data_IF_338057178618
#
_entry.id   IF_338057178618
#
_cell.length_a   1.000
_cell.length_b   1.000
_cell.length_c   1.000
_cell.angle_alpha   90.00
_cell.angle_beta   90.00
_cell.angle_gamma   90.00
#
_symmetry.space_group_name_H-M   'P 1'
#
loop_
_entity.id
_entity.type
_entity.pdbx_description
1 polymer ?
#
# COMPACT_ATOMS: atom_id res chain seq x y z
N UNK A 1 -5.73 4.97 18.87
CA UNK A 1 -5.37 4.72 17.30
C UNK A 1 -6.77 3.87 16.80
N UNK A 2 -7.01 4.97 15.59
CA UNK A 2 -8.27 4.50 14.99
C UNK A 2 -7.84 2.99 13.92
N UNK A 3 -8.77 1.88 14.69
CA UNK A 3 -8.35 0.09 14.41
C UNK A 3 -8.93 0.52 12.90
N UNK A 4 -7.78 0.11 12.24
CA UNK A 4 -7.87 -0.71 10.86
C UNK A 4 -8.96 -1.52 10.69
N UNK A 5 -9.96 -1.25 10.39
CA UNK A 5 -11.43 -2.08 9.92
C UNK A 5 -10.94 -3.39 9.10
N UNK A 6 -11.25 -4.45 9.25
CA UNK A 6 -11.17 -5.60 7.62
C UNK A 6 -11.14 -5.04 6.67
N UNK A 7 -11.87 -4.34 6.61
CA UNK A 7 -13.15 -3.37 5.27
C UNK A 7 -11.78 -2.54 4.87
N UNK A 8 -11.10 -1.84 5.45
CA UNK A 8 -9.98 -1.17 5.01
C UNK A 8 -8.87 -2.02 4.72
N UNK A 9 -8.63 -3.02 5.09
CA UNK A 9 -7.62 -3.70 4.75
C UNK A 9 -7.54 -4.40 3.58
N UNK A 10 -8.86 -5.22 3.28
CA UNK A 10 -9.45 -5.74 2.33
C UNK A 10 -9.05 -4.23 0.61
N UNK A 11 -9.57 -3.01 0.65
CA UNK A 11 -9.51 -2.07 0.13
C UNK A 11 -8.32 -1.71 0.11
N UNK A 12 -7.15 -1.52 1.06
CA UNK A 12 -5.67 -1.62 0.46
C UNK A 12 -5.21 -2.63 0.12
N UNK A 13 -5.99 -4.32 -0.03
CA UNK A 13 -5.24 -5.34 -0.90
C UNK A 13 -6.07 -4.77 -2.33
N UNK A 14 -6.92 -4.60 -2.38
CA UNK A 14 -7.80 -4.21 -4.18
C UNK A 14 -6.93 -3.44 -4.45
N UNK A 15 -6.46 -2.43 -4.01
CA UNK A 15 -5.75 -1.13 -4.77
C UNK A 15 -4.64 -1.33 -4.89
N UNK A 16 -3.78 -1.58 -4.01
CA UNK A 16 -2.19 -2.09 -4.27
C UNK A 16 -1.46 -3.21 -4.07
N UNK A 17 -2.16 -4.48 -4.06
CA UNK A 17 -1.90 -5.87 -4.22
C UNK A 17 -2.32 -6.73 -5.21
N UNK A 18 -3.42 -6.58 -5.60
CA UNK A 18 -4.16 -6.94 -6.69
C UNK A 18 -4.92 -6.31 -7.70
N UNK A 19 -4.85 -4.71 -7.53
CA UNK A 19 -4.72 -3.53 -8.42
C UNK A 19 -6.25 -3.74 -9.61
N UNK A 20 -7.47 -4.28 -8.56
CA UNK A 20 -8.67 -4.73 -9.28
C UNK A 20 -9.34 -3.24 -8.94
N UNK A 21 -9.12 -2.25 -8.14
CA UNK A 21 -9.73 -0.98 -7.86
C UNK A 21 -9.13 0.14 -7.98
N UNK A 22 -9.36 1.17 -7.94
CA UNK A 22 -8.65 2.77 -7.67
C UNK A 22 -8.72 3.12 -6.76
N UNK A 23 -7.87 3.97 -5.93
CA UNK A 23 -8.20 4.73 -4.51
C UNK A 23 -9.41 5.60 -4.63
N UNK A 24 -9.67 6.15 -5.92
CA UNK A 24 -10.75 7.00 -5.91
C UNK A 24 -12.02 6.14 -6.08
N UNK A 25 -11.90 4.79 -6.02
CA UNK A 25 -13.52 4.14 -6.05
C UNK A 25 -13.36 3.66 -4.58
N UNK A 26 -12.23 3.70 -3.23
CA UNK A 26 -12.95 3.70 -2.14
C UNK A 26 -13.37 4.70 -1.47
N UNK A 27 -14.48 4.27 -0.66
CA UNK A 27 -15.33 5.67 0.00
C UNK A 27 -14.56 6.15 0.81
N UNK A 28 -14.54 7.91 0.55
CA UNK A 28 -13.61 8.54 1.15
C UNK A 28 -13.08 8.20 2.79
N UNK A 29 -14.25 8.20 3.87
CA UNK A 29 -14.25 7.63 5.37
C UNK A 29 -12.82 6.37 5.52
N UNK A 30 -12.71 5.58 4.42
CA UNK A 30 -11.72 4.46 4.46
C UNK A 30 -10.62 4.69 3.59
N UNK A 31 -10.33 6.06 2.96
CA UNK A 31 -9.03 6.23 2.15
C UNK A 31 -7.85 6.28 2.95
N UNK A 32 -8.18 7.36 3.86
CA UNK A 32 -7.10 7.38 4.64
C UNK A 32 -6.70 6.34 5.76
N UNK A 33 -7.42 5.39 6.01
CA UNK A 33 -7.46 3.74 6.53
C UNK A 33 -6.24 3.44 6.05
N UNK A 34 -7.13 2.89 4.22
CA UNK A 34 -6.29 2.28 3.26
C UNK A 34 -4.93 2.65 2.86
N UNK A 35 -4.64 4.16 3.11
CA UNK A 35 -3.00 4.33 2.63
C UNK A 35 -2.01 4.05 4.17
N UNK A 36 -2.74 4.05 5.09
CA UNK A 36 -1.94 4.10 6.35
C UNK A 36 -1.65 2.55 6.62
N UNK A 37 -2.46 1.45 6.08
CA UNK A 37 -2.36 0.23 6.33
C UNK A 37 -1.25 -0.38 5.16
N UNK A 38 -1.24 0.36 3.86
CA UNK A 38 -0.76 0.06 2.66
C UNK A 38 0.67 0.33 3.08
N UNK A 39 1.00 1.33 4.18
CA UNK A 39 2.43 2.32 4.23
C UNK A 39 2.91 1.29 4.97
N UNK A 40 1.94 0.84 6.48
CA UNK A 40 2.64 -0.47 6.81
C UNK A 40 3.14 -1.70 6.70
N UNK A 41 2.27 -2.03 6.00
CA UNK A 41 1.97 -3.64 5.83
C UNK A 41 2.86 -3.81 4.22
N UNK A 42 2.94 -2.84 3.21
CA UNK A 42 3.36 -3.48 2.23
C UNK A 42 4.94 -3.08 1.79
N UNK A 43 5.70 -3.50 0.93
CA UNK A 43 7.06 -3.10 0.31
C UNK A 43 7.05 -2.10 -0.70
N UNK A 44 8.27 -1.21 -1.14
CA UNK A 44 8.23 -0.13 -1.81
C UNK A 44 7.73 -0.86 -3.40
N UNK A 45 8.16 -1.92 -3.68
CA UNK A 45 8.01 -2.70 -5.01
C UNK A 45 6.08 -2.70 -5.63
N UNK A 46 5.79 -2.47 -4.14
CA UNK A 46 4.00 -3.14 -4.01
C UNK A 46 3.17 -1.90 -4.38
N UNK A 47 3.60 -0.72 -3.62
CA UNK A 47 3.53 0.34 -3.79
C UNK A 47 3.78 1.17 -5.37
N UNK A 48 4.84 1.26 -5.46
CA UNK A 48 5.56 1.60 -6.86
C UNK A 48 4.85 0.83 -7.95
N UNK A 49 4.66 -0.82 -7.95
CA UNK A 49 3.81 -1.25 -9.31
C UNK A 49 2.15 -0.48 -8.93
N UNK A 50 1.40 -0.57 -7.65
CA UNK A 50 0.18 0.16 -7.66
C UNK A 50 0.13 1.89 -8.95
N UNK A 51 1.38 2.41 -8.29
CA UNK A 51 1.42 3.65 -8.86
C UNK A 51 1.43 3.16 -10.83
N UNK A 52 2.63 2.67 -10.67
CA UNK A 52 2.65 2.16 -12.31
C UNK A 52 1.33 1.50 -13.15
N UNK A 53 0.88 1.21 -12.49
CA UNK A 53 -0.96 0.65 -12.85
C UNK A 53 -1.90 1.48 -12.86
N UNK A 54 -1.37 2.39 -12.44
CA UNK A 54 -2.75 4.39 -11.91
C UNK A 54 -3.92 3.99 -11.62
N UNK A 55 -3.67 2.42 -9.97
CA UNK A 55 -3.93 2.58 -9.36
C UNK A 55 -4.31 3.50 -8.47
N UNK A 56 -3.20 3.74 -8.16
CA UNK A 56 -3.13 5.49 -7.11
C UNK A 56 -2.10 6.38 -8.14
N UNK A 57 -2.42 7.59 -7.31
CA UNK A 57 -1.69 8.79 -7.81
C UNK A 57 -0.37 8.94 -7.34
N UNK A 58 0.25 9.79 -8.06
CA UNK A 58 1.95 10.23 -7.22
C UNK A 58 1.70 11.24 -5.91
N UNK A 59 0.76 11.39 -5.77
CA UNK A 59 0.69 12.31 -4.07
C UNK A 59 0.34 11.43 -3.45
N UNK A 60 -0.93 10.13 -3.90
CA UNK A 60 -0.53 9.18 -2.52
C UNK A 60 0.43 8.19 -2.34
N UNK A 61 0.99 8.18 -3.40
CA UNK A 61 1.96 7.34 -3.69
C UNK A 61 3.68 7.91 -2.24
N UNK A 62 3.83 9.25 -2.37
CA UNK A 62 4.28 10.29 -1.83
C UNK A 62 4.22 10.55 -0.19
N UNK A 63 2.69 10.35 -0.16
CA UNK A 63 1.71 10.13 1.03
C UNK A 63 2.12 8.74 2.16
N UNK A 64 2.28 7.49 1.02
CA UNK A 64 2.90 6.10 1.62
C UNK A 64 4.16 6.44 2.01
N UNK A 65 5.02 6.71 1.23
CA UNK A 65 6.16 7.35 1.40
C UNK A 65 6.87 7.90 3.14
N UNK A 66 6.15 9.15 3.07
CA UNK A 66 6.17 9.95 4.14
C UNK A 66 5.60 9.30 5.71
N UNK A 67 4.42 8.52 5.44
CA UNK A 67 3.87 7.55 6.42
C UNK A 67 4.69 6.74 6.77
N UNK A 68 5.52 6.22 6.31
CA UNK A 68 6.60 4.88 6.25
C UNK A 68 7.61 4.88 5.55
N UNK A 69 8.98 6.30 6.25
CA UNK A 69 9.82 6.27 5.63
C UNK A 69 10.94 5.40 5.35
N UNK A 70 10.79 4.23 6.94
CA UNK A 70 11.79 3.47 6.27
C UNK A 70 11.13 2.13 5.51
N UNK A 71 10.45 2.52 4.43
CA UNK A 71 10.12 1.39 3.54
C UNK A 71 11.27 1.61 2.52
N UNK A 72 12.31 2.20 2.49
CA UNK A 72 13.54 2.34 1.26
C UNK A 72 14.16 1.43 2.07
N UNK A 73 14.56 1.32 3.18
CA UNK A 73 15.44 0.59 3.86
C UNK A 73 15.34 -0.69 4.14
N UNK A 74 13.93 -1.46 3.83
CA UNK A 74 12.89 -3.20 4.02
C UNK A 74 13.55 -3.88 3.55
N UNK A 75 14.07 -4.89 3.67
CA UNK A 75 14.78 -6.06 3.13
C UNK A 75 13.93 -6.38 2.32
N UNK A 76 14.26 -6.16 0.79
CA UNK A 76 13.53 -7.02 -0.71
C UNK A 76 13.33 -8.23 0.07
N UNK A 77 11.88 -9.03 -0.40
CA UNK A 77 11.76 -11.13 -0.05
C UNK A 77 12.63 -11.28 -0.98
N UNK A 78 13.71 -10.77 -1.70
CA UNK A 78 14.42 -11.89 -2.44
C UNK A 78 15.78 -12.57 -1.77
N UNK A 79 15.80 -12.57 -0.87
CA UNK A 79 16.99 -13.18 0.29
C UNK A 79 16.47 -14.41 0.97
N UNK A 80 14.69 -14.54 0.95
CA UNK A 80 14.17 -16.02 1.32
C UNK A 80 13.90 -17.48 0.12
N UNK A 81 14.58 -17.02 -0.81
CA UNK A 81 14.57 -18.38 -1.78
C UNK A 81 16.07 -18.88 -2.49
N UNK A 82 16.69 -18.10 -1.87
CA UNK A 82 18.41 -19.15 -2.54
C UNK A 82 19.02 -19.70 -1.06
N UNK A 83 17.72 -20.36 0.03
CA UNK A 83 17.90 -20.94 1.39
C UNK A 83 16.43 -22.54 1.05
N UNK A 84 16.99 -23.21 -0.31
CA UNK A 84 15.91 -24.37 -0.35
C UNK A 84 16.16 -25.44 -1.95
#
# INVERSE_FOLDING_TARGET
MADISAITRQYAKAVFLNQSRTLSSVPVSQREGTIKYAAGSYFLDEIKNALDAGTIMQEVYDEVLMLNPDILNRPVLAELFELG
#
